data_IF_431839335221
#
_entry.id   IF_431839335221
#
_cell.length_a   1.000
_cell.length_b   1.000
_cell.length_c   1.000
_cell.angle_alpha   90.00
_cell.angle_beta   90.00
_cell.angle_gamma   90.00
#
_symmetry.space_group_name_H-M   'P 1'
#
loop_
_entity.id
_entity.type
_entity.pdbx_description
1 polymer ?
#
# COMPACT_ATOMS: atom_id res chain seq x y z
N UNK A 1 -6.04 -15.03 10.23
CA UNK A 1 -5.00 -14.17 9.77
C UNK A 1 -4.94 -13.02 9.04
N UNK A 2 -4.48 -11.70 9.52
CA UNK A 2 -5.19 -10.40 8.55
C UNK A 2 -4.21 -10.59 7.47
N UNK A 3 -4.87 -9.12 6.63
CA UNK A 3 -3.52 -9.02 5.08
C UNK A 3 -2.24 -8.62 5.42
N UNK A 4 -1.42 -9.20 4.90
CA UNK A 4 -0.01 -8.68 5.33
C UNK A 4 0.64 -8.16 3.45
N UNK A 5 1.74 -6.83 4.04
CA UNK A 5 2.15 -6.26 2.60
C UNK A 5 3.67 -6.16 2.77
N UNK A 6 4.28 -6.95 2.13
CA UNK A 6 5.93 -7.03 2.53
C UNK A 6 6.83 -5.88 1.62
N UNK A 7 7.38 -5.09 1.96
CA UNK A 7 7.55 -3.63 1.46
C UNK A 7 8.96 -3.76 0.77
N UNK A 8 9.59 -4.86 0.71
CA UNK A 8 10.99 -5.29 0.58
C UNK A 8 10.49 -5.93 -1.16
N UNK A 9 9.18 -6.52 -1.57
CA UNK A 9 9.14 -7.35 -2.67
C UNK A 9 7.78 -7.31 -3.07
N UNK A 10 7.35 -6.06 -2.70
CA UNK A 10 5.51 -5.63 -3.25
C UNK A 10 4.62 -6.94 -2.92
N UNK A 11 4.78 -8.09 -2.10
CA UNK A 11 4.26 -9.37 -1.73
C UNK A 11 2.69 -9.08 -1.01
N UNK A 12 1.62 -9.25 -1.15
CA UNK A 12 0.48 -8.84 -0.58
C UNK A 12 0.09 -10.38 -0.36
N UNK A 13 -0.13 -10.43 1.10
CA UNK A 13 -0.68 -12.16 1.50
C UNK A 13 -2.08 -11.79 1.84
N UNK A 14 -2.52 -12.68 1.76
CA UNK A 14 -4.17 -13.12 3.08
C UNK A 14 -4.16 -14.00 3.34
N UNK A 15 -4.29 -14.17 4.85
CA UNK A 15 -3.82 -15.65 5.76
C UNK A 15 -2.99 -16.32 5.35
N UNK A 16 -1.43 -15.37 5.18
CA UNK A 16 -0.25 -16.07 4.58
C UNK A 16 -0.12 -16.50 3.28
N UNK A 17 -1.31 -16.81 2.55
CA UNK A 17 -0.93 -17.34 1.33
C UNK A 17 -0.90 -15.82 0.21
N UNK A 18 -0.12 -15.81 -0.78
CA UNK A 18 0.34 -14.78 -1.57
C UNK A 18 -0.82 -14.99 -2.32
N UNK A 19 -0.72 -13.29 -2.65
CA UNK A 19 -1.91 -12.76 -3.56
C UNK A 19 -1.94 -12.42 -4.83
N UNK A 20 -1.17 -11.36 -4.62
CA UNK A 20 -0.79 -10.36 -5.67
C UNK A 20 0.72 -9.95 -5.59
N UNK A 21 1.91 -9.44 -6.54
CA UNK A 21 2.45 -8.85 -6.08
C UNK A 21 2.52 -7.29 -7.02
N UNK A 22 2.50 -6.27 -6.14
CA UNK A 22 2.63 -5.09 -6.44
C UNK A 22 3.49 -4.24 -6.35
N UNK A 23 3.68 -3.09 -5.83
CA UNK A 23 5.03 -2.24 -5.36
C UNK A 23 4.13 -0.78 -4.45
N UNK A 24 5.22 -0.54 -4.14
CA UNK A 24 5.75 0.66 -3.21
C UNK A 24 6.88 1.70 -2.88
N UNK A 25 6.45 3.29 -3.65
CA UNK A 25 7.89 3.79 -3.58
C UNK A 25 7.88 3.82 -5.17
N UNK A 26 8.37 5.03 -5.40
CA UNK A 26 9.42 5.55 -6.54
C UNK A 26 10.66 5.84 -6.69
N UNK A 27 11.14 5.27 -8.06
CA UNK A 27 12.74 5.28 -8.55
C UNK A 27 13.70 4.72 -7.60
N UNK A 28 14.37 5.10 -6.67
CA UNK A 28 15.15 4.17 -5.77
C UNK A 28 14.92 4.00 -4.83
N UNK A 29 13.26 4.69 -4.34
CA UNK A 29 12.84 3.97 -2.91
C UNK A 29 12.01 3.07 -3.44
N UNK A 30 11.55 2.62 -4.56
CA UNK A 30 10.43 1.64 -5.08
C UNK A 30 10.97 0.07 -4.09
N UNK A 31 10.49 -0.08 -3.24
CA UNK A 31 10.47 -1.46 -2.64
C UNK A 31 11.59 -1.49 -1.47
N UNK A 32 12.29 -0.43 -1.09
CA UNK A 32 13.41 -0.15 -0.41
C UNK A 32 13.29 0.08 0.89
N UNK A 33 12.78 -1.26 1.71
CA UNK A 33 13.05 -0.42 3.02
C UNK A 33 14.07 0.46 4.06
N UNK A 34 14.81 0.69 3.28
CA UNK A 34 15.95 1.78 3.69
C UNK A 34 15.62 3.19 3.41
N UNK A 35 14.58 3.20 2.66
CA UNK A 35 14.23 4.79 2.36
C UNK A 35 12.61 4.91 2.86
N UNK A 36 12.03 4.26 3.68
CA UNK A 36 10.50 4.42 4.27
C UNK A 36 10.72 5.74 5.27
N UNK A 37 11.38 6.13 5.21
CA UNK A 37 11.30 7.52 5.65
C UNK A 37 11.54 8.79 5.04
N UNK A 38 12.00 8.33 4.07
CA UNK A 38 12.28 9.10 2.69
C UNK A 38 10.62 9.90 2.24
N UNK A 39 10.66 11.13 2.40
CA UNK A 39 8.85 11.21 1.86
C UNK A 39 9.01 11.35 0.03
N UNK A 40 7.78 11.25 0.03
CA UNK A 40 7.24 10.74 -2.05
C UNK A 40 8.07 9.97 -2.11
N UNK A 41 9.04 9.18 -1.83
CA UNK A 41 10.12 8.35 -2.65
C UNK A 41 10.08 7.05 -2.21
N UNK A 42 10.65 7.11 -0.70
CA UNK A 42 10.37 5.66 0.14
C UNK A 42 9.09 4.29 -0.02
N UNK A 43 8.95 3.72 0.11
CA UNK A 43 7.66 2.88 0.50
C UNK A 43 6.79 3.03 1.23
N UNK A 44 5.63 2.77 1.45
CA UNK A 44 4.88 3.11 2.63
C UNK A 44 5.74 2.31 3.97
N UNK A 45 5.61 2.80 5.47
CA UNK A 45 6.66 2.44 6.31
C UNK A 45 6.13 1.25 6.88
N UNK A 46 6.90 0.54 7.80
CA UNK A 46 6.44 -0.60 8.24
C UNK A 46 5.51 -0.30 9.59
N UNK A 47 4.42 -1.09 10.17
CA UNK A 47 3.28 -1.16 10.85
C UNK A 47 2.13 -1.37 10.73
N UNK A 48 1.43 -1.20 11.46
CA UNK A 48 -0.33 -1.43 11.41
C UNK A 48 -1.00 -0.68 10.74
N UNK A 49 -2.08 -0.60 9.75
CA UNK A 49 -2.76 -0.06 9.18
C UNK A 49 -4.20 -0.15 9.26
N UNK A 50 -5.14 0.87 9.29
CA UNK A 50 -6.39 0.37 8.75
C UNK A 50 -7.13 0.72 7.86
N UNK A 51 -7.54 -0.30 6.74
CA UNK A 51 -8.00 0.38 5.36
C UNK A 51 -9.36 0.51 5.98
N UNK A 52 -9.73 1.90 5.05
CA UNK A 52 -10.25 2.80 4.56
C UNK A 52 -11.61 2.39 3.69
N UNK A 53 -12.70 2.63 3.61
CA UNK A 53 -13.73 2.34 2.17
C UNK A 53 -13.54 2.73 1.05
N UNK A 54 -13.44 2.09 0.41
CA UNK A 54 -13.39 2.40 -1.31
C UNK A 54 -14.36 3.41 -1.76
N UNK A 55 -13.37 4.48 -2.42
CA UNK A 55 -13.41 5.64 -3.12
C UNK A 55 -12.58 5.63 -4.62
N UNK A 56 -13.40 6.81 -5.43
CA UNK A 56 -12.83 7.09 -6.39
C UNK A 56 -11.92 8.81 -6.27
N UNK A 57 -11.20 8.13 -6.10
CA UNK A 57 -10.36 9.40 -6.68
C UNK A 57 -9.51 10.18 -7.77
N UNK A 58 -9.48 11.05 -8.17
CA UNK A 58 -9.20 11.95 -9.44
C UNK A 58 -7.80 11.76 -9.58
N UNK A 59 -7.15 11.89 -8.59
CA UNK A 59 -5.36 11.45 -8.50
C UNK A 59 -4.93 9.52 -8.52
N UNK A 60 -5.73 9.15 -7.88
CA UNK A 60 -5.58 7.61 -7.63
C UNK A 60 -6.10 6.36 -8.31
N UNK A 61 -7.33 7.23 -9.03
CA UNK A 61 -8.15 5.96 -9.78
C UNK A 61 -9.67 5.62 -9.07
N UNK A 62 -10.26 4.88 -9.70
CA UNK A 62 -11.27 4.39 -8.94
C UNK A 62 -11.07 3.37 -7.91
N UNK A 63 -11.50 2.97 -6.94
CA UNK A 63 -11.50 2.13 -5.95
C UNK A 63 -10.09 2.08 -5.09
N UNK A 64 -9.92 3.11 -4.83
CA UNK A 64 -8.61 3.92 -3.70
C UNK A 64 -9.14 3.86 -2.56
N UNK A 65 -8.54 2.68 -1.71
CA UNK A 65 -8.19 2.65 -0.26
C UNK A 65 -7.49 2.99 0.32
N UNK A 66 -7.91 3.91 1.58
CA UNK A 66 -6.96 4.73 2.07
C UNK A 66 -6.94 3.84 3.20
N UNK A 67 -5.10 4.21 4.01
CA UNK A 67 -4.81 3.48 5.31
C UNK A 67 -4.27 4.70 6.11
N UNK A 68 -4.94 4.37 7.33
CA UNK A 68 -4.35 5.12 8.34
C UNK A 68 -3.99 4.33 9.19
N UNK A 69 -2.59 5.08 9.55
CA UNK A 69 -1.80 4.19 10.76
C UNK A 69 -2.28 3.95 11.90
N UNK A 70 -2.05 3.09 12.68
CA UNK A 70 -2.64 2.46 13.84
C UNK A 70 -1.88 3.10 14.73
N UNK A 71 -2.31 3.34 16.47
CA UNK A 71 -1.24 3.06 17.63
C UNK A 71 -0.12 2.34 17.44
N UNK A 72 1.38 3.29 17.07
CA UNK A 72 2.68 2.41 17.22
C UNK A 72 2.66 2.58 16.01
N UNK A 73 2.89 2.45 14.80
CA UNK A 73 3.53 2.71 13.52
C UNK A 73 3.82 4.35 13.62
N UNK A 74 5.22 3.88 13.35
CA UNK A 74 6.28 5.36 13.25
C UNK A 74 5.89 5.73 11.23
N UNK A 75 5.27 6.52 11.24
CA UNK A 75 5.02 7.12 9.56
C UNK A 75 6.16 7.93 9.39
N UNK A 76 6.76 8.27 10.35
CA UNK A 76 8.42 9.42 9.71
C UNK A 76 7.23 11.16 9.36
N UNK A 77 6.62 11.11 9.64
CA UNK A 77 5.80 12.42 9.68
C UNK A 77 5.13 12.28 8.11
N UNK A 78 4.97 11.39 7.89
CA UNK A 78 4.39 10.80 6.18
C UNK A 78 2.80 11.09 6.77
N UNK A 79 2.22 11.42 5.44
CA UNK A 79 0.69 10.83 5.75
C UNK A 79 0.22 10.08 4.38
N UNK A 80 -1.57 10.39 4.29
CA UNK A 80 -1.76 10.04 2.89
C UNK A 80 -1.76 8.39 2.27
N UNK A 81 -1.04 7.74 3.13
CA UNK A 81 -0.97 6.21 2.15
C UNK A 81 -2.39 5.89 1.72
N UNK A 82 -2.64 5.05 0.74
CA UNK A 82 -3.84 4.18 -0.05
C UNK A 82 -2.89 3.20 -0.60
N UNK A 83 -4.03 2.25 -0.62
CA UNK A 83 -4.06 1.29 -1.64
C UNK A 83 -4.55 1.78 -3.07
N UNK A 84 -3.85 1.68 -4.23
CA UNK A 84 -4.83 1.84 -5.69
C UNK A 84 -4.13 1.46 -6.95
N UNK A 85 -4.49 1.92 -7.74
CA UNK A 85 -4.03 1.37 -9.16
C UNK A 85 -2.99 2.00 -9.65
N UNK A 86 -1.79 1.03 -11.24
CA UNK A 86 -0.83 1.85 -11.29
C UNK A 86 -1.54 2.68 -11.96
N UNK A 87 -0.30 4.10 -12.63
CA UNK A 87 -0.93 4.59 -13.80
C UNK A 87 -0.87 3.92 -14.93
N UNK A 88 -2.27 4.11 -15.98
CA UNK A 88 -1.94 4.09 -17.04
C UNK A 88 -1.02 4.48 -18.20
N UNK A 89 -0.51 5.64 -17.53
CA UNK A 89 0.28 7.03 -19.10
C UNK A 89 1.81 6.23 -18.28
N UNK A 90 2.09 5.71 -17.24
CA UNK A 90 3.22 5.85 -16.58
C UNK A 90 3.61 4.81 -15.71
N UNK A 91 3.36 3.73 -16.13
CA UNK A 91 3.12 2.29 -15.06
C UNK A 91 4.68 1.97 -14.51
N UNK A 92 4.11 1.27 -13.22
CA UNK A 92 5.65 1.15 -12.44
C UNK A 92 5.98 2.97 -11.74
N UNK A 93 5.83 3.85 -12.01
CA UNK A 93 5.75 5.08 -11.34
C UNK A 93 4.66 5.93 -10.61
N UNK A 94 3.72 5.51 -10.12
CA UNK A 94 2.67 6.31 -9.89
C UNK A 94 2.85 6.18 -8.02
N UNK A 95 3.41 5.55 -7.42
CA UNK A 95 3.52 5.49 -5.91
C UNK A 95 4.99 6.48 -5.20
N UNK A 96 4.18 7.38 -4.84
CA UNK A 96 4.69 8.10 -3.88
C UNK A 96 5.49 7.49 -2.34
N UNK A 97 5.02 6.27 -2.51
CA UNK A 97 4.79 5.69 -0.72
C UNK A 97 3.10 4.96 -0.40
N UNK A 98 1.91 5.29 -1.70
CA UNK A 98 1.14 4.01 -1.53
C UNK A 98 1.57 2.78 -1.53
N UNK A 99 0.49 1.53 -1.93
CA UNK A 99 0.77 0.30 -2.34
C UNK A 99 0.06 0.79 -3.38
N UNK A 100 0.65 -0.20 -4.54
CA UNK A 100 -0.12 -0.30 -6.08
C UNK A 100 -0.12 -2.02 -5.90
N UNK A 101 -1.52 -1.88 -6.70
CA UNK A 101 -1.86 -3.34 -6.56
C UNK A 101 -3.62 -3.56 -7.65
N UNK A 102 -3.52 -4.28 -8.67
CA UNK A 102 -4.78 -3.93 -9.29
C UNK A 102 -5.97 -4.05 -9.09
N UNK A 103 -6.95 -3.70 -9.32
CA UNK A 103 -8.49 -3.70 -9.06
C UNK A 103 -8.95 -4.68 -8.17
N UNK A 104 -8.60 -5.40 -9.02
CA UNK A 104 -9.64 -7.21 -8.58
C UNK A 104 -8.72 -7.16 -7.11
N UNK A 105 -7.67 -7.18 -6.54
CA UNK A 105 -7.18 -7.37 -5.19
C UNK A 105 -7.68 -6.51 -4.53
N UNK A 106 -7.61 -5.10 -4.95
CA UNK A 106 -8.50 -3.82 -3.95
C UNK A 106 -10.14 -4.31 -3.62
N UNK A 107 -10.30 -4.70 -4.37
CA UNK A 107 -11.98 -5.73 -3.97
C UNK A 107 -11.52 -6.73 -3.28
N UNK A 108 -11.11 -7.76 -3.52
CA UNK A 108 -10.65 -8.47 -2.41
C UNK A 108 -10.65 -8.11 -1.11
N UNK A 109 -10.08 -7.01 -1.02
CA UNK A 109 -9.18 -6.27 0.26
C UNK A 109 -10.62 -6.02 1.04
N UNK A 110 -11.36 -4.81 0.34
CA UNK A 110 -12.48 -4.67 0.98
C UNK A 110 -13.82 -5.47 1.32
N UNK A 111 -14.01 -6.13 0.19
CA UNK A 111 -15.32 -7.82 0.40
C UNK A 111 -14.40 -8.70 1.58
N UNK A 112 -13.51 -8.88 1.56
CA UNK A 112 -13.07 -10.00 2.62
C UNK A 112 -13.36 -9.59 4.09
N UNK A 113 -13.65 -8.25 4.55
CA UNK A 113 -14.55 -7.96 5.84
C UNK A 113 -13.29 -7.33 6.28
N UNK A 114 -12.24 -7.77 6.66
CA UNK A 114 -11.07 -7.42 6.96
C UNK A 114 -10.22 -6.28 7.08
N UNK A 115 -10.49 -5.25 8.08
CA UNK A 115 -10.01 -4.01 7.35
C UNK A 115 -8.56 -3.89 8.37
N UNK A 116 -8.09 -4.74 8.48
CA UNK A 116 -6.10 -4.56 8.74
C UNK A 116 -5.35 -4.88 7.83
N UNK A 117 -4.38 -4.49 7.65
CA UNK A 117 -3.45 -4.42 7.29
C UNK A 117 -2.09 -4.00 7.74
N UNK A 118 -1.29 -5.30 7.59
CA UNK A 118 0.10 -5.60 8.80
C UNK A 118 1.59 -4.91 7.31
N UNK A 119 1.99 -4.22 7.31
CA UNK A 119 3.29 -3.92 6.78
C UNK A 119 4.40 -4.16 7.24
N UNK A 120 4.98 -5.42 6.89
CA UNK A 120 6.23 -6.01 7.25
C UNK A 120 7.55 -5.60 6.05
N UNK A 121 8.78 -5.71 6.58
CA UNK A 121 9.73 -5.74 6.08
C UNK A 121 10.12 -6.65 4.34
#
# INVERSE_FOLDING_TARGET
>A
MPWSYQQSTGNLSFNGEFVERGYSGAATGKNNPAMQAVPNIGPIPRGNYQVGEPHTSPHTGTYTLNLTPTAGTNTFGRSAFRIHGDSLHHPGTASEGCIIMGVQTRHRIWVSGDRRLEVIQ
#
